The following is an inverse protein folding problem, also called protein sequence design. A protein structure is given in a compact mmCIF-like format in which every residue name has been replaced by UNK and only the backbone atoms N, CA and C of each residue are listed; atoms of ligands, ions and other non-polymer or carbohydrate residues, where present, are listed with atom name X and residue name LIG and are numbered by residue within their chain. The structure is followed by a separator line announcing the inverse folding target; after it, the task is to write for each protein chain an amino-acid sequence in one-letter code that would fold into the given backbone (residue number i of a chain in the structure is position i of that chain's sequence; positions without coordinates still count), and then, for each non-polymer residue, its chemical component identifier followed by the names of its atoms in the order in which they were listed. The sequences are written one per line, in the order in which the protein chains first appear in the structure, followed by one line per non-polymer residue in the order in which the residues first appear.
data_IF_512504432323
#
_entry.id   IF_512504432323
#
_cell.length_a   1.000
_cell.length_b   1.000
_cell.length_c   1.000
_cell.angle_alpha   90.00
_cell.angle_beta   90.00
_cell.angle_gamma   90.00
#
_symmetry.space_group_name_H-M   'P 1'
#
loop_
_entity.id
_entity.type
_entity.pdbx_description
1 polymer ?
#
# COMPACT_ATOMS: atom_id res chain seq x y z
N UNK A 1 -1.54 -16.37 -3.95
CA UNK A 1 -2.70 -15.26 -3.76
C UNK A 1 -2.31 -13.96 -4.38
N UNK A 2 -2.89 -13.17 -4.27
CA UNK A 2 -2.48 -11.76 -5.01
C UNK A 2 -3.07 -10.87 -3.40
N UNK A 3 -1.91 -9.87 -3.31
CA UNK A 3 -2.15 -9.25 -2.41
C UNK A 3 -2.67 -7.26 -3.12
N UNK A 4 -3.66 -6.66 -2.27
CA UNK A 4 -3.94 -5.18 -3.18
C UNK A 4 -3.53 -4.18 -2.00
N UNK A 5 -2.98 -3.36 -1.80
CA UNK A 5 -2.55 -2.41 -0.59
C UNK A 5 -3.11 -0.95 -1.01
N UNK A 6 -4.44 -0.67 -0.43
CA UNK A 6 -4.51 1.07 0.04
C UNK A 6 -3.68 1.80 0.95
N UNK A 7 -2.86 1.98 0.91
CA UNK A 7 -2.15 3.06 1.92
C UNK A 7 -2.56 4.17 2.25
N UNK A 8 -2.11 4.70 3.57
CA UNK A 8 -2.16 5.94 4.07
C UNK A 8 -0.90 6.44 4.90
N UNK A 9 -0.64 7.38 5.60
CA UNK A 9 0.44 7.67 6.40
C UNK A 9 0.12 6.58 7.42
N UNK A 10 1.68 5.90 7.19
CA UNK A 10 2.28 5.09 8.83
C UNK A 10 1.22 3.69 8.36
N UNK A 11 0.08 3.29 7.62
CA UNK A 11 -0.68 2.29 7.46
C UNK A 11 -1.28 1.88 6.41
N UNK A 12 -1.53 0.62 6.24
CA UNK A 12 -2.13 0.70 4.98
C UNK A 12 -3.50 -0.44 5.64
N UNK A 13 -4.82 -0.44 4.41
CA UNK A 13 -5.78 -1.60 4.15
C UNK A 13 -4.78 -2.79 3.56
N UNK A 14 -5.26 -3.33 3.60
CA UNK A 14 -3.99 -4.89 2.89
C UNK A 14 -5.79 -6.39 2.62
N UNK A 15 -5.63 -6.69 1.39
CA UNK A 15 -7.14 -7.25 1.06
C UNK A 15 -5.65 -8.18 0.52
N UNK A 16 -6.34 -9.85 0.61
CA UNK A 16 -5.41 -10.84 0.06
C UNK A 16 -6.56 -11.14 -0.72
N UNK A 17 -6.33 -11.60 -1.40
CA UNK A 17 -7.32 -12.62 -2.71
C UNK A 17 -6.06 -13.90 -3.46
N UNK A 18 -8.00 -14.74 -3.77
CA UNK A 18 -7.39 -15.94 -4.76
C UNK A 18 -7.61 -15.15 -5.89
N UNK A 19 -7.33 -16.36 -7.08
CA UNK A 19 -7.05 -16.04 -8.13
C UNK A 19 -8.24 -15.95 -8.78
N UNK A 20 -9.46 -15.98 -8.17
CA UNK A 20 -10.72 -16.41 -8.70
C UNK A 20 -11.15 -15.15 -8.04
N UNK A 21 -10.52 -14.42 -7.30
CA UNK A 21 -11.14 -13.18 -6.60
C UNK A 21 -12.11 -13.05 -5.55
N UNK A 22 -11.44 -14.36 -4.83
CA UNK A 22 -12.43 -14.42 -3.61
C UNK A 22 -11.65 -13.71 -2.60
N UNK A 23 -11.79 -13.15 -1.69
CA UNK A 23 -11.14 -12.43 -0.48
C UNK A 23 -10.97 -13.47 0.30
N UNK A 24 -9.68 -14.00 0.85
CA UNK A 24 -9.12 -14.39 1.81
C UNK A 24 -8.81 -14.15 3.05
N UNK A 25 -7.91 -12.94 2.89
CA UNK A 25 -7.81 -12.30 4.16
C UNK A 25 -7.96 -11.03 3.94
N UNK A 26 -8.54 -9.73 4.92
CA UNK A 26 -8.57 -8.50 4.84
C UNK A 26 -7.91 -7.90 6.47
N UNK A 27 -7.04 -6.84 6.25
CA UNK A 27 -6.30 -6.58 7.80
C UNK A 27 -6.04 -5.34 7.39
N UNK A 28 -5.77 -4.08 8.77
CA UNK A 28 -5.01 -3.35 8.59
C UNK A 28 -3.74 -3.58 8.95
N UNK A 29 -2.91 -3.12 8.52
CA UNK A 29 -1.17 -3.13 8.94
C UNK A 29 -0.66 -2.03 9.22
N UNK A 30 0.19 -1.31 9.84
CA UNK A 30 0.70 -0.77 10.01
C UNK A 30 2.31 -1.10 9.73
N UNK A 31 2.50 0.75 9.04
CA UNK A 31 3.89 0.44 8.06
C UNK A 31 4.67 1.33 8.68
N UNK A 32 4.90 1.78 9.90
CA UNK A 32 6.09 2.72 10.61
C UNK A 32 5.88 1.81 12.51
N UNK A 33 6.61 2.14 13.01
CA UNK A 33 6.73 1.08 14.11
C UNK A 33 5.95 2.27 15.46
N UNK A 34 5.23 1.95 16.07
CA UNK A 34 5.16 3.02 17.44
C UNK A 34 5.80 3.87 17.78
N UNK A 35 5.21 5.09 17.64
CA UNK A 35 6.10 6.18 17.89
C UNK A 35 7.12 7.06 17.49
N UNK A 36 7.18 6.48 16.01
CA UNK A 36 7.80 7.34 15.05
C UNK A 36 6.90 8.15 14.50
N UNK A 37 8.02 9.12 13.60
CA UNK A 37 6.66 10.23 12.61
C UNK A 37 5.85 9.36 11.46
N UNK A 38 4.78 9.49 11.18
CA UNK A 38 4.45 8.76 9.96
C UNK A 38 4.39 10.16 8.88
N UNK A 39 4.57 11.44 8.87
CA UNK A 39 4.92 12.27 8.42
C UNK A 39 5.64 13.06 8.25
N UNK A 40 7.35 12.34 7.96
CA UNK A 40 8.50 12.83 7.88
C UNK A 40 8.91 14.08 7.12
N UNK A 41 8.18 14.36 6.42
CA UNK A 41 8.48 15.26 4.97
C UNK A 41 7.30 16.48 5.40
N UNK A 42 5.91 16.07 4.66
CA UNK A 42 4.76 17.04 5.12
C UNK A 42 4.19 17.60 6.54
N UNK A 43 5.14 16.81 7.61
CA UNK A 43 4.14 17.63 9.00
C UNK A 43 5.51 17.76 9.73
N UNK A 44 6.11 16.29 10.11
CA UNK A 44 7.07 16.39 11.58
C UNK A 44 8.37 16.62 11.03
N UNK A 45 8.78 17.05 9.92
CA UNK A 45 10.03 17.65 9.75
C UNK A 45 10.08 19.17 8.90
N UNK A 46 8.99 19.42 9.30
CA UNK A 46 8.21 20.94 8.29
C UNK A 46 9.66 21.71 9.03
N UNK A 47 9.47 21.84 10.29
CA UNK A 47 10.47 23.11 11.07
C UNK A 47 12.12 22.25 11.01
N UNK A 48 12.23 21.40 10.61
CA UNK A 48 13.91 20.98 10.10
C UNK A 48 14.62 21.22 9.39
N UNK A 49 15.64 21.83 9.53
CA UNK A 49 17.03 22.57 8.70
C UNK A 49 17.38 21.08 7.64
N UNK A 50 18.03 21.22 6.45
CA UNK A 50 17.94 19.88 5.13
C UNK A 50 18.65 18.71 6.05
N UNK A 51 19.82 18.75 6.52
CA UNK A 51 19.99 17.38 7.06
C UNK A 51 19.52 16.71 8.24
N UNK A 52 18.57 17.18 9.38
CA UNK A 52 18.10 17.29 10.06
C UNK A 52 16.63 16.52 9.73
N UNK A 53 16.16 16.93 9.06
CA UNK A 53 14.94 16.13 7.92
C UNK A 53 15.37 15.20 6.85
N UNK A 54 16.76 15.13 6.65
CA UNK A 54 17.08 14.25 6.07
C UNK A 54 17.38 12.79 7.05
N UNK A 55 17.80 13.14 8.29
CA UNK A 55 18.05 12.04 9.22
C UNK A 55 16.69 11.47 9.62
N UNK A 56 15.62 12.60 9.91
CA UNK A 56 14.20 12.40 10.11
C UNK A 56 13.86 10.92 9.14
N UNK A 57 13.92 11.53 8.05
CA UNK A 57 13.16 10.78 6.72
C UNK A 57 14.14 9.32 6.75
N UNK A 58 15.27 9.24 6.58
CA UNK A 58 16.12 7.78 7.35
C UNK A 58 15.63 7.35 8.30
N UNK A 59 15.47 7.66 9.50
CA UNK A 59 14.95 6.89 10.36
C UNK A 59 13.59 6.33 10.08
N UNK A 60 12.80 7.03 9.35
CA UNK A 60 11.18 6.43 9.25
C UNK A 60 11.11 5.94 8.28
N UNK A 61 12.05 5.79 7.72
CA UNK A 61 11.75 4.75 6.04
C UNK A 61 12.64 3.17 6.60
N UNK A 62 13.75 3.34 7.76
CA UNK A 62 14.56 2.49 8.36
C UNK A 62 12.57 1.63 9.35
N UNK A 63 12.60 2.67 9.97
CA UNK A 63 11.12 2.07 10.62
C UNK A 63 10.24 1.18 10.02
N UNK A 64 9.93 2.30 8.95
CA UNK A 64 8.82 1.37 7.99
C UNK A 64 9.38 -0.14 7.48
N UNK A 65 10.35 -0.30 6.46
CA UNK A 65 11.24 -1.71 6.19
C UNK A 65 10.84 -2.42 7.27
N UNK A 66 11.40 -2.29 8.69
CA UNK A 66 10.82 -3.14 9.94
C UNK A 66 9.95 -3.51 10.00
N UNK A 67 8.18 -2.41 10.14
CA UNK A 67 7.38 -2.84 10.31
C UNK A 67 6.64 -3.43 9.58
N UNK A 68 6.73 -2.49 8.06
CA UNK A 68 6.12 -3.36 7.10
C UNK A 68 6.54 -4.95 6.61
N UNK A 69 8.12 -5.10 6.88
CA UNK A 69 8.08 -6.23 6.61
C UNK A 69 7.96 -7.54 7.82
N UNK A 70 7.75 -6.78 8.62
CA UNK A 70 7.43 -7.84 10.07
C UNK A 70 5.17 -8.40 9.71
N UNK A 71 5.02 -7.07 9.33
CA UNK A 71 3.51 -7.44 8.89
C UNK A 71 2.95 -8.27 7.73
N UNK A 72 3.90 -7.83 6.84
CA UNK A 72 3.87 -9.27 5.43
C UNK A 72 4.20 -10.65 5.70
N UNK A 73 5.20 -10.81 6.62
CA UNK A 73 5.72 -12.15 6.89
C UNK A 73 4.57 -12.30 8.04
N UNK A 74 3.72 -11.76 9.05
CA UNK A 74 2.87 -12.57 9.34
C UNK A 74 1.43 -12.79 8.61
N UNK A 75 1.28 -11.80 7.52
CA UNK A 75 0.14 -11.84 6.56
C UNK A 75 0.53 -13.62 6.04
N UNK A 76 1.77 -13.45 5.52
CA UNK A 76 2.47 -14.47 4.52
C UNK A 76 2.19 -15.58 4.99
N UNK A 77 2.59 -15.96 6.85
CA UNK A 77 2.39 -17.01 7.53
C UNK A 77 0.49 -17.36 7.40
N UNK A 78 -0.20 -16.42 7.61
CA UNK A 78 -1.17 -16.69 7.38
C UNK A 78 -2.45 -17.26 6.38
N UNK A 79 -2.00 -17.17 5.12
CA UNK A 79 -1.82 -17.45 4.05
C UNK A 79 -2.32 -18.95 3.65
N UNK A 80 -3.37 -19.72 2.91
CA UNK A 80 -3.12 -20.81 2.65
C UNK A 80 -2.43 -21.11 1.58
N UNK A 81 -1.93 -20.31 0.64
CA UNK A 81 -1.17 -20.43 -0.12
C UNK A 81 -0.07 -18.96 -0.18
N UNK A 82 0.83 -19.26 -1.37
CA UNK A 82 2.28 -18.08 -1.30
C UNK A 82 1.40 -17.33 -2.04
N UNK A 83 2.03 -15.71 -1.24
CA UNK A 83 1.59 -14.99 -2.29
C UNK A 83 2.92 -14.61 -3.49
N UNK A 84 1.82 -14.31 -4.42
CA UNK A 84 2.79 -14.02 -5.72
C UNK A 84 2.66 -12.99 -6.41
N UNK A 85 1.67 -11.90 -5.96
CA UNK A 85 2.10 -10.32 -6.41
C UNK A 85 1.29 -9.66 -5.06
N UNK A 86 1.87 -8.43 -5.29
CA UNK A 86 1.64 -7.27 -4.66
C UNK A 86 1.13 -5.91 -5.44
N UNK A 87 -0.29 -5.51 -5.42
CA UNK A 87 -0.84 -4.04 -6.01
C UNK A 87 -0.33 -3.10 -4.99
N UNK A 88 -0.01 -2.06 -5.79
CA UNK A 88 0.18 -0.20 -5.41
C UNK A 88 -0.14 0.79 -5.68
N UNK A 89 -0.67 1.54 -4.89
CA UNK A 89 -0.90 2.71 -5.94
C UNK A 89 0.24 3.08 -6.80
N UNK A 90 0.12 3.50 -8.07
CA UNK A 90 1.16 4.21 -8.54
C UNK A 90 1.70 5.61 -8.56
N UNK A 91 3.06 5.98 -8.33
CA UNK A 91 3.63 7.20 -8.48
C UNK A 91 4.78 7.57 -9.40
N UNK A 92 5.15 9.02 -9.40
CA UNK A 92 5.95 9.32 -10.71
C UNK A 92 7.12 8.60 -11.35
N UNK A 93 7.50 7.92 -11.84
CA UNK A 93 8.91 7.03 -11.94
C UNK A 93 9.90 8.57 -11.72
N UNK A 94 9.90 9.19 -12.36
CA UNK A 94 10.52 10.60 -12.03
C UNK A 94 10.67 11.14 -11.15
N UNK A 95 9.79 10.71 -9.96
CA UNK A 95 9.87 11.10 -8.35
C UNK A 95 11.34 11.31 -7.63
N UNK A 96 11.54 12.92 -7.30
CA UNK A 96 12.64 13.01 -7.10
C UNK A 96 13.03 12.21 -5.88
N UNK A 97 14.55 11.97 -5.47
CA UNK A 97 15.14 11.37 -4.48
C UNK A 97 15.68 11.98 -3.55
N UNK A 98 16.31 13.70 -4.00
CA UNK A 98 16.44 14.29 -3.01
C UNK A 98 15.94 15.05 -1.89
N UNK A 99 16.03 15.11 -0.65
CA UNK A 99 15.36 15.40 0.16
C UNK A 99 14.78 16.78 0.05
N UNK A 100 15.68 17.58 -0.12
CA UNK A 100 15.54 18.94 -0.13
C UNK A 100 14.97 19.51 -0.98
N UNK A 101 14.82 18.67 -2.06
CA UNK A 101 13.47 18.87 -3.13
C UNK A 101 12.01 18.39 -2.90
N UNK A 102 12.37 16.83 -2.46
CA UNK A 102 11.13 16.26 -2.23
C UNK A 102 10.18 17.33 -1.22
N UNK A 103 11.10 17.84 -0.09
CA UNK A 103 10.36 18.87 0.39
C UNK A 103 9.77 20.40 0.32
N UNK A 104 9.90 20.71 -1.22
CA UNK A 104 8.91 21.43 -1.79
C UNK A 104 7.77 21.79 -2.54
N UNK A 105 6.87 22.14 -2.49
CA UNK A 105 5.88 22.49 -3.76
C UNK A 105 6.80 22.06 -5.04
N UNK A 106 5.90 20.86 -5.89
CA UNK A 106 4.43 20.44 -5.72
C UNK A 106 5.04 18.73 -5.04
N UNK A 107 5.92 18.55 -4.81
CA UNK A 107 6.41 16.99 -3.97
C UNK A 107 6.35 16.93 -2.49
N UNK A 108 6.00 17.89 -1.52
CA UNK A 108 5.93 17.94 0.11
C UNK A 108 4.73 17.20 0.07
N UNK A 109 3.69 17.33 -0.66
CA UNK A 109 1.92 17.04 0.35
C UNK A 109 2.08 15.14 -0.27
N UNK A 110 3.04 14.95 -1.04
CA UNK A 110 2.92 13.61 -1.81
C UNK A 110 4.51 12.39 -1.35
N UNK A 111 5.33 13.01 -0.86
CA UNK A 111 6.92 12.57 -0.91
C UNK A 111 6.65 11.83 0.43
N UNK A 112 5.85 11.57 1.85
CA UNK A 112 5.97 10.31 2.63
C UNK A 112 4.87 9.21 1.97
N UNK A 113 3.88 9.52 1.12
CA UNK A 113 2.82 8.31 0.89
C UNK A 113 3.91 8.01 -0.51
N UNK A 114 4.60 8.58 -1.04
CA UNK A 114 5.21 7.50 -2.09
C UNK A 114 6.70 6.70 -1.11
N UNK A 115 7.22 7.49 -0.70
CA UNK A 115 8.14 6.70 0.45
C UNK A 115 7.71 5.36 1.23
N UNK A 116 6.45 5.07 1.37
CA UNK A 116 5.62 4.21 2.22
C UNK A 116 5.59 2.87 0.94
N UNK A 117 5.19 3.52 -0.04
CA UNK A 117 5.18 2.58 -1.42
C UNK A 117 6.05 1.91 -2.40
N UNK A 118 7.40 2.54 -2.59
CA UNK A 118 8.94 1.93 -2.67
C UNK A 118 9.59 1.11 -1.57
N UNK A 119 9.06 1.83 -0.02
CA UNK A 119 9.37 0.20 0.94
C UNK A 119 8.35 -0.91 0.82
N UNK A 120 7.16 -0.95 0.22
CA UNK A 120 6.45 -1.78 0.16
C UNK A 120 6.84 -3.07 -1.13
N UNK A 121 6.97 -2.06 -2.42
CA UNK A 121 7.78 -2.43 -3.75
C UNK A 121 9.08 -3.25 -3.28
N UNK A 122 10.23 -2.42 -3.00
CA UNK A 122 10.99 -3.12 -2.21
C UNK A 122 11.15 -4.62 -1.74
N UNK A 123 10.10 -4.46 -0.38
CA UNK A 123 9.47 -5.59 0.16
C UNK A 123 9.41 -6.62 -0.21
N UNK A 124 8.17 -6.26 -1.36
CA UNK A 124 7.87 -7.67 -2.42
C UNK A 124 8.75 -7.64 -3.09
N UNK A 125 9.19 -6.69 -3.92
CA UNK A 125 10.91 -7.64 -4.95
C UNK A 125 11.97 -8.69 -4.01
N UNK A 126 12.48 -8.37 -2.58
CA UNK A 126 13.48 -9.27 -2.12
C UNK A 126 12.06 -10.44 -1.77
N UNK A 127 10.79 -10.57 -1.96
CA UNK A 127 9.89 -11.93 -1.31
C UNK A 127 9.86 -12.65 -2.93
N UNK A 128 10.40 -12.01 -3.97
CA UNK A 128 10.38 -12.20 -5.29
C UNK A 128 8.30 -12.33 -5.87
N UNK A 129 8.06 -11.54 -5.28
CA UNK A 129 6.98 -11.07 -5.42
C UNK A 129 6.42 -9.87 -6.79
N UNK A 130 6.11 -10.41 -7.48
CA UNK A 130 5.24 -9.12 -8.32
C UNK A 130 4.68 -7.89 -8.28
N UNK A 131 5.00 -6.97 -8.80
CA UNK A 131 4.88 -5.60 -7.98
C UNK A 131 3.84 -5.05 -9.09
N UNK A 132 2.85 -4.67 -9.44
CA UNK A 132 1.70 -4.22 -10.33
C UNK A 132 0.79 -2.67 -9.41
N UNK A 133 1.46 -1.63 -10.30
CA UNK A 133 0.97 -0.44 -10.14
C UNK A 133 -0.72 -0.11 -10.47
N UNK A 134 -0.99 0.87 -9.65
CA UNK A 134 -2.89 0.80 -10.19
C UNK A 134 -2.99 2.35 -10.06
N UNK A 135 -3.96 2.73 -10.53
CA UNK A 135 -4.68 4.18 -10.38
C UNK A 135 -5.56 4.46 -9.71
N UNK A 136 -5.56 4.73 -8.52
CA UNK A 136 -6.59 4.44 -7.13
C UNK A 136 -8.04 5.54 -7.66
N UNK A 137 -8.33 6.43 -8.97
CA UNK A 137 -9.08 6.81 -9.13
C UNK A 137 -10.11 5.72 -10.30
N UNK A 138 -9.16 5.15 -10.84
CA UNK A 138 -9.76 4.70 -11.63
C UNK A 138 -10.36 3.25 -11.59
N UNK A 139 -9.14 2.18 -10.74
CA UNK A 139 -8.73 1.01 -10.21
C UNK A 139 -10.25 0.12 -10.05
N UNK A 140 -11.38 0.43 -9.07
CA UNK A 140 -12.66 -0.15 -9.58
C UNK A 140 -13.51 -0.11 -10.30
N UNK A 141 -12.95 1.22 -11.23
CA UNK A 141 -14.03 1.22 -12.46
C UNK A 141 -13.84 -0.08 -13.44
N UNK A 142 -12.10 0.02 -13.69
CA UNK A 142 -11.28 -1.11 -14.11
C UNK A 142 -11.27 -2.77 -14.17
N UNK A 143 -11.73 -2.91 -12.59
CA UNK A 143 -11.98 -4.07 -12.16
C UNK A 143 -13.40 -4.70 -12.67
N UNK A 144 -14.69 -3.51 -12.45
CA UNK A 144 -16.10 -3.50 -12.51
C UNK A 144 -16.02 -4.27 -14.04
N UNK A 145 -15.21 -3.78 -15.15
CA UNK A 145 -14.86 -4.15 -16.66
C UNK A 145 -14.47 -5.59 -16.68
N UNK A 146 -13.77 -5.73 -15.92
CA UNK A 146 -12.93 -7.28 -15.91
C UNK A 146 -13.88 -8.03 -15.70
N UNK A 147 -14.81 -7.72 -14.39
CA UNK A 147 -15.46 -8.79 -13.88
C UNK A 147 -16.81 -8.68 -14.58
N UNK A 148 -17.42 -7.74 -15.15
CA UNK A 148 -18.74 -7.73 -15.42
C UNK A 148 -19.26 -7.91 -14.91
N UNK A 149 -20.42 -8.80 -15.82
CA UNK A 149 -21.70 -9.22 -14.17
C UNK A 149 -21.47 -9.61 -13.12
N UNK A 150 -20.17 -9.70 -12.64
CA UNK A 150 -19.79 -10.44 -11.29
C UNK A 150 -19.04 -9.50 -10.59
N UNK A 151 -19.15 -8.09 -11.20
CA UNK A 151 -18.47 -7.00 -10.82
C UNK A 151 -19.35 -6.44 -9.19
N UNK A 152 -20.21 -6.53 -8.65
CA UNK A 152 -21.36 -6.33 -7.50
C UNK A 152 -20.79 -7.48 -6.33
N UNK A 153 -20.99 -8.18 -6.97
CA UNK A 153 -20.94 -9.84 -6.21
C UNK A 153 -19.11 -9.46 -5.68
N UNK A 154 -18.34 -9.46 -6.25
CA UNK A 154 -16.98 -9.52 -6.08
C UNK A 154 -16.49 -8.41 -5.25
N UNK A 155 -16.70 -6.88 -5.35
CA UNK A 155 -16.77 -5.92 -5.05
C UNK A 155 -17.08 -5.49 -4.03
N UNK A 156 -18.63 -5.88 -3.85
CA UNK A 156 -19.28 -5.93 -2.91
C UNK A 156 -19.90 -6.65 -1.64
N UNK A 157 -20.06 -7.91 -2.40
CA UNK A 157 -20.51 -8.82 -1.89
C UNK A 157 -19.56 -9.51 -0.61
N UNK A 158 -18.18 -8.95 -0.05
CA UNK A 158 -17.76 -9.49 1.03
C UNK A 158 -18.15 -8.76 1.97
N UNK A 159 -18.76 -7.53 1.96
CA UNK A 159 -19.07 -6.46 3.01
C UNK A 159 -20.27 -7.71 3.75
N UNK A 160 -20.73 -8.46 3.10
CA UNK A 160 -22.17 -9.51 3.69
C UNK A 160 -21.81 -10.36 4.39
N UNK A 161 -20.52 -11.50 3.47
CA UNK A 161 -20.16 -12.18 3.89
C UNK A 161 -18.91 -12.38 5.42
N UNK A 162 -18.27 -11.46 4.91
CA UNK A 162 -17.02 -11.33 5.97
C UNK A 162 -17.69 -10.06 7.44
N UNK A 163 -18.64 -9.23 7.38
CA UNK A 163 -18.72 -8.58 8.43
C UNK A 163 -17.89 -6.74 8.09
N UNK A 164 -18.06 -5.70 8.97
CA UNK A 164 -17.22 -4.69 9.09
C UNK A 164 -15.85 -4.71 9.17
N UNK A 165 -14.99 -4.29 9.00
CA UNK A 165 -14.84 -3.22 8.11
C UNK A 165 -14.30 -3.88 6.36
N UNK A 166 -15.36 -3.14 5.57
CA UNK A 166 -15.72 -3.34 3.91
C UNK A 166 -16.00 -1.58 3.51
N UNK A 167 -14.52 -1.39 3.15
CA UNK A 167 -14.78 0.42 3.55
C UNK A 167 -14.26 0.25 1.61
N UNK A 168 -14.70 1.76 0.75
CA UNK A 168 -13.35 2.20 -0.15
C UNK A 168 -12.08 1.69 -0.57
N UNK A 169 -11.64 1.68 0.88
CA UNK A 169 -10.09 1.75 0.76
C UNK A 169 -9.78 -0.26 0.66
N UNK A 170 -10.89 -1.05 1.16
CA UNK A 170 -11.08 -2.31 0.97
C UNK A 170 -11.52 -2.78 -0.53
N UNK A 171 -12.30 -1.97 -0.81
CA UNK A 171 -12.55 -2.42 -2.22
C UNK A 171 -11.72 -1.94 -3.39
N UNK A 172 -11.02 -1.06 -3.08
CA UNK A 172 -9.59 -0.44 -3.85
C UNK A 172 -8.84 -1.71 -3.75
N UNK A 173 -8.35 -1.86 -3.02
CA UNK A 173 -7.10 -2.82 -2.38
C UNK A 173 -8.00 -3.93 -3.43
N UNK A 174 -9.19 -4.72 -3.46
CA UNK A 174 -9.49 -5.81 -3.86
C UNK A 174 -9.18 -5.95 -5.69
N UNK A 175 -10.22 -4.54 -5.74
CA UNK A 175 -9.68 -4.35 -7.14
C UNK A 175 -8.53 -3.97 -7.85
N UNK A 176 -7.69 -3.73 -7.28
CA UNK A 176 -6.15 -3.58 -7.84
C UNK A 176 -5.82 -5.46 -7.56
N UNK A 177 -6.14 -6.16 -7.22
CA UNK A 177 -5.30 -7.55 -7.12
C UNK A 177 -6.37 -8.06 -8.35
N UNK A 178 -7.46 -7.60 -8.55
CA UNK A 178 -7.94 -8.14 -10.08
C UNK A 178 -7.35 -7.49 -10.86
N UNK A 179 -7.14 -6.24 -11.36
CA UNK A 179 -5.81 -6.00 -12.49
C UNK A 179 -4.66 -6.17 -12.50
N UNK A 180 -4.12 -7.09 -11.63
CA UNK A 180 -3.06 -8.18 -11.58
C UNK A 180 -2.87 -9.42 -12.27
N UNK A 181 -3.82 -9.65 -12.41
CA UNK A 181 -4.63 -10.93 -13.32
C UNK A 181 -5.84 -11.58 -12.34
#
# INVERSE_FOLDING_TARGET
MRLGIAHHFGWAVAVTASADHRVVDRRRIELVEPGVAAAPIHHDGKHLDDPAAAALVALVRASATRAASAELDRLAAALPAPIVSMSLRAWPPDFPEDITVQRRVPYEARADSVMYRQVLAELAHARGWQVHLYEAKDVERQAAAILGPRADEVLHGPRAALGPPWTKDHRTALAATIMAG
#
